data_IF_118249577843
#
_entry.id   IF_118249577843
#
_cell.length_a   1.000
_cell.length_b   1.000
_cell.length_c   1.000
_cell.angle_alpha   90.00
_cell.angle_beta   90.00
_cell.angle_gamma   90.00
#
_symmetry.space_group_name_H-M   'P 1'
#
loop_
_entity.id
_entity.type
_entity.pdbx_description
1 polymer ?
#
# COMPACT_ATOMS: atom_id res chain seq x y z
N UNK A 1 -2.64 -11.56 16.43
CA UNK A 1 -3.21 -10.50 14.77
C UNK A 1 -2.20 -11.11 13.59
N UNK A 2 -3.19 -11.51 12.94
CA UNK A 2 -2.91 -12.00 11.63
C UNK A 2 -1.84 -10.92 10.81
N UNK A 3 -0.81 -10.82 10.74
CA UNK A 3 -0.10 -10.13 10.19
C UNK A 3 -0.35 -10.15 8.44
N UNK A 4 -0.66 -8.82 7.77
CA UNK A 4 -0.96 -9.09 6.48
C UNK A 4 0.02 -9.86 5.67
N UNK A 5 -0.37 -10.58 4.47
CA UNK A 5 0.34 -11.34 3.80
C UNK A 5 1.07 -10.53 3.09
N UNK A 6 2.94 -10.98 2.87
CA UNK A 6 4.00 -10.03 2.67
C UNK A 6 3.45 -9.82 0.66
N UNK A 7 3.45 -11.22 0.66
CA UNK A 7 2.75 -11.31 -1.08
C UNK A 7 1.69 -10.53 -1.11
N UNK A 8 0.52 -10.60 -0.53
CA UNK A 8 -0.54 -9.79 -0.94
C UNK A 8 0.13 -8.16 -0.61
N UNK A 9 0.45 -7.86 -0.20
CA UNK A 9 1.19 -6.27 0.41
C UNK A 9 2.04 -5.87 -1.00
N UNK A 10 3.16 -7.09 -1.66
CA UNK A 10 3.88 -6.47 -2.40
C UNK A 10 2.85 -6.51 -3.76
N UNK A 11 1.73 -7.53 -4.05
CA UNK A 11 0.76 -7.11 -5.51
C UNK A 11 -0.05 -6.07 -5.48
N UNK A 12 -0.73 -5.55 -4.03
CA UNK A 12 -0.78 -4.00 -4.23
C UNK A 12 0.16 -2.99 -4.54
N UNK A 13 1.39 -3.07 -3.97
CA UNK A 13 2.25 -2.07 -4.44
C UNK A 13 2.59 -2.01 -5.63
N UNK A 14 2.71 -3.09 -6.49
CA UNK A 14 3.27 -3.02 -7.92
C UNK A 14 2.04 -2.74 -8.51
N UNK A 15 0.68 -3.14 -8.23
CA UNK A 15 -0.98 -2.71 -8.76
C UNK A 15 -0.79 -1.18 -8.56
N UNK A 16 -0.19 -0.36 -7.26
CA UNK A 16 -0.33 0.88 -7.17
C UNK A 16 0.61 1.53 -8.19
N UNK A 17 1.66 1.66 -8.21
CA UNK A 17 2.61 1.40 -9.03
C UNK A 17 2.17 2.06 -10.84
N UNK A 18 1.11 1.06 -10.85
CA UNK A 18 1.10 0.40 -12.71
C UNK A 18 -0.16 1.45 -12.71
N UNK A 19 -1.14 1.74 -11.41
CA UNK A 19 -2.08 2.65 -11.54
C UNK A 19 -1.60 4.59 -11.63
N UNK A 20 -0.82 4.53 -10.41
CA UNK A 20 0.18 6.03 -10.74
C UNK A 20 0.23 5.94 -11.90
N UNK A 21 1.32 4.87 -12.80
CA UNK A 21 1.43 5.47 -13.99
C UNK A 21 0.55 5.71 -15.26
N UNK A 22 -0.75 5.12 -14.91
CA UNK A 22 -1.71 5.49 -16.05
C UNK A 22 -2.30 6.59 -15.32
N UNK A 23 -2.23 6.97 -14.12
CA UNK A 23 -3.00 8.07 -13.63
C UNK A 23 -2.15 9.68 -14.71
N UNK A 24 -0.88 9.27 -14.73
CA UNK A 24 0.17 10.48 -15.14
C UNK A 24 0.25 10.07 -16.74
N UNK A 25 -0.43 9.19 -17.04
CA UNK A 25 -0.73 9.17 -18.83
C UNK A 25 -1.79 9.60 -19.39
N UNK A 26 -3.18 9.32 -18.83
CA UNK A 26 -4.17 9.70 -19.03
C UNK A 26 -5.04 9.74 -17.67
N UNK A 27 -5.12 11.22 -17.06
CA UNK A 27 -5.60 11.44 -15.50
C UNK A 27 -6.97 11.57 -15.80
N UNK A 28 -7.49 11.69 -16.80
CA UNK A 28 -8.94 11.71 -17.18
C UNK A 28 -9.91 10.21 -17.20
N UNK A 29 -9.37 9.65 -16.99
CA UNK A 29 -9.94 8.28 -17.04
C UNK A 29 -10.24 7.71 -15.66
N UNK A 30 -11.75 8.10 -15.64
CA UNK A 30 -12.54 7.86 -13.97
C UNK A 30 -12.47 6.28 -13.81
N UNK A 31 -12.36 5.62 -15.17
CA UNK A 31 -12.19 3.89 -14.01
C UNK A 31 -10.78 3.63 -13.73
N UNK A 32 -9.68 4.35 -14.47
CA UNK A 32 -8.42 4.44 -13.70
C UNK A 32 -7.98 5.21 -12.58
N UNK A 33 -9.12 6.25 -12.02
CA UNK A 33 -8.89 6.89 -10.52
C UNK A 33 -10.00 5.77 -9.89
N UNK A 34 -11.26 5.81 -10.25
CA UNK A 34 -11.21 4.57 -8.99
C UNK A 34 -10.79 3.11 -8.57
N UNK A 35 -10.21 3.06 -9.46
CA UNK A 35 -9.49 1.75 -9.52
C UNK A 35 -8.09 2.33 -8.25
N UNK A 36 -7.27 3.00 -8.75
CA UNK A 36 -6.11 3.48 -8.06
C UNK A 36 -6.80 3.91 -6.25
N UNK A 37 -7.82 5.09 -6.36
CA UNK A 37 -8.53 5.19 -5.17
C UNK A 37 -8.70 3.66 -4.48
N UNK A 38 -9.24 2.77 -4.60
CA UNK A 38 -9.82 1.76 -4.32
C UNK A 38 -8.31 0.77 -3.77
N UNK A 39 -7.25 0.65 -4.69
CA UNK A 39 -6.13 0.42 -3.97
C UNK A 39 -5.06 0.72 -3.30
N UNK A 40 -5.10 2.15 -2.84
CA UNK A 40 -4.91 3.45 -2.30
C UNK A 40 -4.98 3.22 -0.83
N UNK A 41 -7.40 3.03 -0.86
CA UNK A 41 -7.59 3.17 0.68
C UNK A 41 -7.20 1.55 0.88
N UNK A 42 -7.16 0.34 0.38
CA UNK A 42 -6.40 -0.57 0.86
C UNK A 42 -5.47 -0.82 1.39
N UNK A 43 -4.84 -0.35 0.62
CA UNK A 43 -2.58 -0.20 1.23
C UNK A 43 -3.06 1.16 2.75
N UNK A 44 -4.38 1.91 2.84
CA UNK A 44 -4.32 2.56 3.51
C UNK A 44 -4.35 1.85 5.13
N UNK A 45 -5.39 1.42 4.35
CA UNK A 45 -6.07 0.45 6.21
C UNK A 45 -5.13 -0.32 6.28
N UNK A 46 -4.42 -1.60 5.30
CA UNK A 46 -3.30 -2.27 6.12
C UNK A 46 -2.26 -1.81 6.87
N UNK A 47 -1.54 -0.41 6.49
CA UNK A 47 -0.32 -0.24 7.10
C UNK A 47 -0.84 1.10 8.13
N UNK A 48 -2.56 1.04 8.15
CA UNK A 48 -2.86 2.03 9.54
C UNK A 48 -2.01 3.35 9.49
N UNK A 49 -2.17 4.00 7.84
CA UNK A 49 -1.74 5.04 7.61
C UNK A 49 -3.09 6.17 6.59
N UNK A 50 -2.98 7.18 7.06
CA UNK A 50 -3.75 8.07 6.70
C UNK A 50 -3.86 8.57 5.11
N UNK A 51 -2.75 8.80 4.95
CA UNK A 51 -2.40 8.62 3.18
C UNK A 51 -1.79 8.02 2.74
N UNK A 52 -2.14 7.65 1.20
CA UNK A 52 -1.33 6.42 0.52
C UNK A 52 0.23 6.89 -0.21
N UNK A 53 0.63 7.80 0.16
CA UNK A 53 2.15 7.79 0.25
C UNK A 53 2.55 7.39 1.65
N UNK A 54 2.19 7.57 2.79
CA UNK A 54 2.50 7.13 3.55
C UNK A 54 2.47 5.73 4.22
N UNK A 55 1.47 4.93 3.34
CA UNK A 55 0.93 3.76 3.35
C UNK A 55 2.27 3.20 2.29
N UNK A 56 2.38 3.54 1.33
CA UNK A 56 3.05 3.05 0.39
C UNK A 56 4.97 3.12 1.05
N UNK A 57 5.30 4.11 1.72
CA UNK A 57 6.52 4.35 2.78
C UNK A 57 6.41 2.70 3.90
N UNK A 58 5.41 3.17 4.58
CA UNK A 58 4.94 1.80 5.38
C UNK A 58 5.11 0.10 4.96
N UNK A 59 4.40 0.12 3.95
CA UNK A 59 4.35 -1.40 2.99
C UNK A 59 5.56 -1.34 2.10
N UNK A 60 6.91 -0.49 1.57
CA UNK A 60 7.98 -0.73 1.50
C UNK A 60 8.99 -1.31 2.71
N UNK A 61 8.79 -0.57 3.60
CA UNK A 61 9.70 -1.10 4.89
C UNK A 61 9.24 -1.99 5.89
N UNK A 62 7.60 -2.41 5.44
CA UNK A 62 7.11 -3.81 5.98
C UNK A 62 7.52 -4.64 4.96
N UNK A 63 7.88 -4.80 3.91
CA UNK A 63 8.16 -6.33 3.07
C UNK A 63 9.77 -5.89 3.28
N UNK A 64 10.43 -5.26 3.16
CA UNK A 64 11.96 -4.76 3.47
C UNK A 64 12.31 -5.52 5.32
N UNK A 65 11.39 -5.43 6.10
CA UNK A 65 11.96 -6.56 7.64
C UNK A 65 11.86 -7.58 7.31
N UNK A 66 13.03 -8.37 7.80
CA UNK A 66 13.00 -9.44 7.89
C UNK A 66 11.61 -9.76 8.88
N UNK A 67 11.17 -11.31 8.87
CA UNK A 67 9.90 -11.73 9.26
C UNK A 67 9.61 -11.73 10.79
N UNK A 68 10.80 -12.08 11.36
CA UNK A 68 11.43 -11.54 12.52
C UNK A 68 11.40 -10.71 13.73
N UNK A 69 11.06 -9.19 12.66
CA UNK A 69 10.88 -8.02 12.94
C UNK A 69 9.84 -7.51 13.06
N UNK A 70 9.22 -7.80 13.20
CA UNK A 70 7.85 -7.54 12.76
C UNK A 70 6.43 -7.83 14.51
N UNK A 71 7.13 -8.08 15.39
CA UNK A 71 6.76 -8.49 16.76
C UNK A 71 6.96 -6.64 17.57
N UNK A 72 7.17 -5.83 16.84
CA UNK A 72 7.85 -4.76 17.56
C UNK A 72 6.96 -3.36 16.96
N UNK A 73 6.41 -3.48 15.73
CA UNK A 73 5.54 -2.55 15.22
C UNK A 73 3.91 -2.12 15.76
N UNK A 74 3.25 -3.16 17.04
CA UNK A 74 2.52 -3.01 17.38
C UNK A 74 2.73 -1.87 19.11
N UNK A 75 2.33 -0.45 18.29
CA UNK A 75 2.35 0.22 19.71
C UNK A 75 3.47 1.93 19.35
N UNK A 76 2.83 2.50 18.02
CA UNK A 76 2.73 4.23 18.30
C UNK A 76 1.43 4.49 16.65
N UNK A 77 0.15 5.29 17.29
CA UNK A 77 0.35 5.93 18.44
C UNK A 77 -1.57 5.86 18.51
#
# INVERSE_FOLDING_TARGET
MLLPDKTRVRSLLIRFRELERRMLADPMHHGTRARFEDVAYTLCILMGQRTARDAVVHAERYLKAPAARLVRFTLRK
#
